data_IF_605120728195
#
_entry.id   IF_605120728195
#
_cell.length_a   1.000
_cell.length_b   1.000
_cell.length_c   1.000
_cell.angle_alpha   90.00
_cell.angle_beta   90.00
_cell.angle_gamma   90.00
#
_symmetry.space_group_name_H-M   'P 1'
#
loop_
_entity.id
_entity.type
_entity.pdbx_description
1 polymer ?
#
# COMPACT_ATOMS: atom_id res chain seq x y z
N UNK A 1 18.98 12.65 1.26
CA UNK A 1 17.41 11.97 1.68
C UNK A 1 17.74 10.11 1.88
N UNK A 2 17.10 9.79 3.13
CA UNK A 2 17.48 8.29 3.72
C UNK A 2 17.30 7.38 3.32
N UNK A 3 18.23 6.18 2.46
CA UNK A 3 18.10 5.27 1.72
C UNK A 3 16.93 4.45 1.86
N UNK A 4 16.25 4.14 3.12
CA UNK A 4 15.24 3.23 3.63
C UNK A 4 13.86 3.74 3.09
N UNK A 5 13.72 5.60 2.84
CA UNK A 5 12.64 6.23 2.46
C UNK A 5 12.58 5.91 1.08
N UNK A 6 13.89 6.07 0.55
CA UNK A 6 13.51 5.67 -1.06
C UNK A 6 13.12 4.15 -1.37
N UNK A 7 13.97 3.45 -0.88
CA UNK A 7 13.55 1.52 -1.30
C UNK A 7 12.18 1.65 -0.67
N UNK A 8 11.58 1.97 0.59
CA UNK A 8 10.48 1.69 0.52
C UNK A 8 9.41 2.51 -0.45
N UNK A 9 9.36 3.51 -0.60
CA UNK A 9 9.11 4.06 -1.72
C UNK A 9 9.28 3.71 -3.25
N UNK A 10 9.71 3.25 -3.50
CA UNK A 10 10.26 2.49 -4.51
C UNK A 10 9.52 1.06 -4.39
N UNK A 11 9.28 0.31 -3.64
CA UNK A 11 8.61 -0.91 -3.42
C UNK A 11 7.08 -0.73 -3.69
N UNK A 12 6.65 0.60 -2.99
CA UNK A 12 4.96 0.82 -3.60
C UNK A 12 4.87 1.15 -4.50
N UNK A 13 6.08 2.06 -5.68
CA UNK A 13 5.81 1.86 -6.60
C UNK A 13 5.20 0.37 -7.62
N UNK A 14 6.77 0.35 -7.27
CA UNK A 14 7.06 -0.94 -8.09
C UNK A 14 5.10 -2.30 -7.70
N UNK A 15 4.69 -2.14 -6.78
CA UNK A 15 3.42 -2.54 -6.11
C UNK A 15 2.56 -2.69 -7.47
N UNK A 16 2.12 -1.05 -7.00
CA UNK A 16 1.24 -0.65 -7.72
C UNK A 16 1.38 -0.94 -9.34
N UNK A 17 2.18 -0.35 -9.97
CA UNK A 17 2.71 -0.71 -11.25
C UNK A 17 2.38 -2.74 -11.22
N UNK A 18 2.83 -3.47 -11.08
CA UNK A 18 2.30 -4.81 -10.90
C UNK A 18 1.20 -4.97 -10.57
N UNK A 19 0.29 -4.66 -9.59
CA UNK A 19 -1.54 -4.86 -9.65
C UNK A 19 -1.86 -4.08 -10.39
N UNK A 20 -1.17 -2.82 -11.23
CA UNK A 20 -1.84 -2.15 -12.42
C UNK A 20 -1.73 -3.12 -13.65
N UNK A 21 -0.73 -3.75 -13.52
CA UNK A 21 -0.42 -4.76 -15.45
C UNK A 21 -0.99 -6.38 -14.82
N UNK A 22 -1.31 -6.26 -12.96
CA UNK A 22 -2.21 -8.08 -13.32
C UNK A 22 -3.46 -7.50 -13.51
N UNK A 23 -4.26 -6.22 -13.38
CA UNK A 23 -5.30 -5.81 -13.52
C UNK A 23 -5.77 -6.03 -15.09
N UNK A 24 -4.59 -5.38 -16.09
CA UNK A 24 -4.78 -5.48 -16.90
C UNK A 24 -4.55 -7.29 -17.53
N UNK A 25 -3.73 -7.95 -17.04
CA UNK A 25 -3.71 -9.27 -17.53
C UNK A 25 -5.19 -9.74 -17.14
N UNK A 26 -5.97 -9.43 -15.98
CA UNK A 26 -6.92 -10.34 -15.74
C UNK A 26 -8.24 -9.84 -16.67
N UNK A 27 -8.38 -8.36 -17.35
CA UNK A 27 -9.07 -7.88 -18.38
C UNK A 27 -9.30 -8.72 -19.17
N UNK A 28 -7.46 -9.47 -19.69
CA UNK A 28 -7.42 -10.08 -21.10
C UNK A 28 -8.41 -11.74 -20.52
N UNK A 29 -7.67 -12.23 -19.61
CA UNK A 29 -8.11 -13.57 -19.18
C UNK A 29 -9.79 -13.54 -18.96
N UNK A 30 -10.46 -12.81 -18.73
CA UNK A 30 -12.04 -12.82 -18.15
C UNK A 30 -12.49 -12.16 -19.51
N UNK A 31 -12.10 -11.93 -20.42
CA UNK A 31 -12.44 -10.99 -21.43
C UNK A 31 -13.73 -9.97 -21.15
N UNK A 32 -13.02 -8.74 -20.28
CA UNK A 32 -13.78 -7.92 -18.92
C UNK A 32 -13.31 -6.88 -19.73
N UNK A 33 -13.66 -5.94 -20.83
CA UNK A 33 -12.21 -5.10 -21.04
C UNK A 33 -12.53 -3.44 -20.80
N UNK A 34 -13.95 -3.59 -20.15
CA UNK A 34 -14.83 -2.71 -19.46
C UNK A 34 -16.32 -1.97 -20.04
N UNK A 35 -17.48 -1.92 -19.45
CA UNK A 35 -18.30 -1.00 -19.16
C UNK A 35 -18.94 -0.91 -17.89
N UNK A 36 -19.05 -2.39 -17.28
CA UNK A 36 -19.58 -2.34 -16.39
C UNK A 36 -18.44 -3.19 -15.42
N UNK A 37 -18.54 -2.46 -13.83
CA UNK A 37 -17.90 -3.18 -12.61
C UNK A 37 -18.07 -4.60 -12.40
N UNK A 38 -16.50 -5.39 -12.64
CA UNK A 38 -16.59 -6.59 -11.77
C UNK A 38 -17.68 -7.05 -10.83
N UNK A 39 -18.61 -7.90 -10.82
CA UNK A 39 -19.70 -8.09 -9.93
C UNK A 39 -19.25 -9.13 -8.79
N UNK A 40 -18.54 -10.09 -9.53
CA UNK A 40 -18.49 -11.55 -8.58
C UNK A 40 -17.84 -11.17 -7.78
N UNK A 41 -17.69 -10.94 -6.33
CA UNK A 41 -16.94 -11.38 -5.08
C UNK A 41 -15.95 -12.35 -5.05
N UNK A 42 -16.27 -13.55 -5.47
CA UNK A 42 -14.95 -14.47 -5.97
C UNK A 42 -14.36 -14.21 -7.44
N UNK A 43 -14.48 -13.53 -7.80
CA UNK A 43 -13.71 -13.58 -9.40
C UNK A 43 -12.37 -12.54 -9.15
N UNK A 44 -11.56 -13.48 -10.00
CA UNK A 44 -10.31 -12.84 -10.02
C UNK A 44 -10.16 -11.11 -10.49
N UNK A 45 -10.24 -10.76 -11.40
CA UNK A 45 -10.98 -9.50 -11.86
C UNK A 45 -11.63 -8.45 -10.82
N UNK A 46 -12.14 -8.55 -10.08
CA UNK A 46 -12.63 -7.73 -8.88
C UNK A 46 -11.86 -7.73 -8.06
N UNK A 47 -11.28 -8.92 -7.69
CA UNK A 47 -10.44 -8.57 -6.51
C UNK A 47 -8.67 -8.43 -6.95
N UNK A 48 -8.62 -8.04 -8.01
CA UNK A 48 -7.01 -7.56 -9.11
C UNK A 48 -7.52 -5.92 -8.83
N UNK A 49 -9.13 -5.07 -9.29
CA UNK A 49 -9.50 -4.38 -9.07
C UNK A 49 -9.17 -3.59 -7.82
N UNK A 50 -9.31 -4.50 -6.85
CA UNK A 50 -9.76 -3.79 -5.29
C UNK A 50 -8.39 -4.03 -4.72
N UNK A 51 -7.45 -4.63 -4.99
CA UNK A 51 -6.04 -4.60 -4.90
C UNK A 51 -5.09 -3.43 -5.89
N UNK A 52 -5.32 -3.22 -6.83
CA UNK A 52 -4.82 -2.20 -7.40
C UNK A 52 -5.17 -1.02 -6.85
N UNK A 53 -6.83 -0.56 -7.38
CA UNK A 53 -7.20 0.65 -6.31
C UNK A 53 -6.61 0.89 -5.24
N UNK A 54 -6.99 -0.07 -4.41
CA UNK A 54 -6.91 0.25 -2.67
C UNK A 54 -4.97 0.19 -3.09
N UNK A 55 -4.08 -0.12 -3.64
CA UNK A 55 -2.92 0.58 -3.53
C UNK A 55 -2.75 1.71 -4.53
N UNK A 56 -3.28 2.24 -5.18
CA UNK A 56 -3.09 3.28 -5.94
C UNK A 56 -3.61 4.64 -5.41
N UNK A 57 -4.47 4.48 -4.29
CA UNK A 57 -5.02 5.80 -3.15
C UNK A 57 -3.77 5.57 -2.17
N UNK A 58 -3.77 4.74 -1.71
CA UNK A 58 -2.39 4.50 -0.69
C UNK A 58 -1.29 4.90 -1.04
N UNK A 59 -0.62 4.51 -2.24
CA UNK A 59 1.37 4.46 -2.43
C UNK A 59 1.09 6.13 -2.45
N UNK A 60 0.94 6.64 -3.30
CA UNK A 60 0.70 8.07 -3.56
C UNK A 60 0.83 9.02 -1.67
N UNK A 61 -0.30 8.57 -1.69
CA UNK A 61 -0.24 8.98 0.28
C UNK A 61 0.89 8.52 1.00
N UNK A 62 1.23 7.48 1.29
CA UNK A 62 2.21 7.04 2.11
C UNK A 62 3.96 7.59 1.19
N UNK A 63 3.91 7.53 0.19
CA UNK A 63 5.49 7.78 -0.28
C UNK A 63 5.23 9.77 -0.10
N UNK A 64 4.41 10.53 -0.22
CA UNK A 64 4.38 12.13 0.41
C UNK A 64 4.88 12.05 1.75
N UNK A 65 3.74 11.13 2.65
CA UNK A 65 4.64 11.07 3.98
C UNK A 65 6.11 10.90 4.29
N UNK A 66 6.54 9.62 3.94
CA UNK A 66 7.93 9.56 3.47
C UNK A 66 8.63 10.96 3.47
N UNK A 67 8.29 11.25 1.60
CA UNK A 67 9.25 12.58 1.86
C UNK A 67 9.30 13.46 2.57
N UNK A 68 7.78 13.92 3.41
CA UNK A 68 7.91 15.22 4.80
C UNK A 68 8.75 13.87 5.71
N UNK A 69 9.02 13.24 5.83
CA UNK A 69 9.49 12.15 7.21
C UNK A 69 10.77 12.70 7.04
N UNK A 70 11.32 12.38 5.19
CA UNK A 70 12.87 12.73 5.35
C UNK A 70 13.35 14.13 5.25
N UNK A 71 12.35 15.24 4.70
CA UNK A 71 12.93 16.61 4.82
C UNK A 71 12.75 16.94 6.42
N UNK A 72 12.04 16.62 7.14
CA UNK A 72 12.24 16.90 8.52
C UNK A 72 13.52 16.15 9.29
N UNK A 73 13.60 14.95 8.85
CA UNK A 73 14.74 14.26 9.25
C UNK A 73 16.39 14.30 8.54
N UNK A 74 15.87 16.10 7.99
CA UNK A 74 17.55 16.21 6.98
C UNK A 74 18.54 16.42 7.85
N UNK A 75 19.57 15.99 7.58
CA UNK A 75 21.32 15.62 8.26
C UNK A 75 20.74 15.43 9.67
N UNK A 76 19.89 14.52 9.88
CA UNK A 76 19.65 13.73 11.41
C UNK A 76 19.74 12.12 11.10
N UNK A 77 19.71 11.66 11.99
CA UNK A 77 19.32 9.52 11.74
C UNK A 77 17.73 9.85 12.20
N UNK A 78 17.39 9.06 11.40
CA UNK A 78 16.19 8.34 10.99
C UNK A 78 15.16 8.21 12.70
N UNK A 79 16.61 6.95 13.40
CA UNK A 79 15.95 6.61 14.48
C UNK A 79 15.54 5.11 14.23
N UNK A 80 15.94 4.26 15.62
CA UNK A 80 14.83 2.81 15.07
C UNK A 80 13.57 3.42 14.84
N UNK A 81 13.07 3.58 15.84
CA UNK A 81 11.43 3.89 15.98
C UNK A 81 10.99 4.13 14.31
N UNK A 82 11.46 5.00 13.80
CA UNK A 82 10.96 6.00 12.17
C UNK A 82 11.44 4.94 11.50
N UNK A 83 12.23 4.44 11.54
CA UNK A 83 12.79 3.35 10.89
C UNK A 83 11.92 1.92 10.60
N UNK A 84 11.62 1.51 11.77
CA UNK A 84 11.05 0.35 11.75
C UNK A 84 9.13 0.54 11.56
N UNK A 85 8.60 1.93 11.79
CA UNK A 85 7.48 2.55 11.07
C UNK A 85 7.49 2.43 9.64
N UNK A 86 8.62 2.90 9.19
CA UNK A 86 8.37 2.83 7.70
C UNK A 86 8.51 1.39 6.65
N UNK A 87 9.43 1.04 7.47
CA UNK A 87 8.83 -0.88 6.93
C UNK A 87 8.09 -1.37 7.03
N UNK A 88 7.25 -0.96 8.20
CA UNK A 88 6.08 -2.01 9.12
C UNK A 88 5.20 -1.43 8.00
N UNK A 89 4.80 -0.34 7.87
CA UNK A 89 3.83 0.33 6.58
C UNK A 89 3.74 -0.64 5.68
N UNK A 90 5.33 -0.18 4.61
CA UNK A 90 5.70 -0.87 3.57
C UNK A 90 5.03 -2.46 3.54
N UNK A 91 5.35 -2.96 4.50
CA UNK A 91 5.45 -4.77 4.53
C UNK A 91 3.70 -4.92 4.58
N UNK A 92 2.50 -3.94 5.23
CA UNK A 92 1.60 -4.07 5.53
C UNK A 92 0.86 -3.43 4.03
N UNK A 93 1.29 -2.75 3.07
CA UNK A 93 1.00 -2.55 2.02
C UNK A 93 0.91 -3.26 1.21
N UNK A 94 2.36 -4.82 1.32
CA UNK A 94 2.29 -6.39 0.29
C UNK A 94 1.45 -7.01 1.17
N UNK A 95 1.30 -7.29 2.40
CA UNK A 95 0.19 -8.19 3.07
C UNK A 95 -0.73 -7.99 2.77
N UNK A 96 -1.53 -6.40 2.54
CA UNK A 96 -3.08 -5.89 1.99
C UNK A 96 -2.99 -6.60 0.93
N UNK A 97 -2.67 -5.80 -0.01
CA UNK A 97 -2.51 -6.67 -1.89
C UNK A 97 -2.38 -8.08 -1.94
N UNK A 98 -1.89 -8.56 -0.93
CA UNK A 98 -2.10 -10.25 -1.47
C UNK A 98 -3.07 -10.63 -0.80
N UNK A 99 -3.60 -9.98 0.51
CA UNK A 99 -5.14 -10.45 1.50
C UNK A 99 -5.97 -10.16 0.26
N UNK A 100 -5.89 -9.34 -0.84
CA UNK A 100 -7.15 -9.25 -1.86
C UNK A 100 -7.35 -10.29 -3.26
N UNK A 101 -5.69 -10.76 -2.95
CA UNK A 101 -5.08 -11.55 -4.14
C UNK A 101 -5.82 -13.32 -4.05
N UNK A 102 -5.08 -13.29 -2.78
CA UNK A 102 -5.63 -14.72 -2.07
C UNK A 102 -6.60 -15.24 -1.72
N UNK A 103 -7.46 -13.92 -1.08
CA UNK A 103 -8.89 -14.20 -0.60
C UNK A 103 -9.53 -15.35 -1.38
N UNK A 104 -10.59 -16.10 -0.62
CA UNK A 104 -11.50 -16.88 -1.63
C UNK A 104 -12.56 -16.54 -1.98
N UNK A 105 -13.13 -15.46 -1.11
CA UNK A 105 -13.97 -14.26 -1.21
C UNK A 105 -13.86 -12.73 -1.02
N UNK A 106 -14.36 -11.71 -1.69
CA UNK A 106 -14.47 -10.67 -0.87
C UNK A 106 -15.94 -9.86 0.13
N UNK A 107 -16.59 -10.86 0.21
CA UNK A 107 -17.24 -10.74 1.29
C UNK A 107 -16.80 -10.66 2.93
N UNK A 108 -15.84 -11.30 3.20
CA UNK A 108 -14.96 -11.44 4.09
C UNK A 108 -13.63 -10.73 4.42
N UNK A 109 -13.31 -9.83 5.57
CA UNK A 109 -12.19 -9.39 5.25
C UNK A 109 -10.79 -10.98 5.54
N UNK A 110 -10.23 -11.11 4.19
CA UNK A 110 -8.93 -11.90 4.91
C UNK A 110 -8.01 -11.04 5.57
N UNK A 111 -7.56 -12.00 6.94
CA UNK A 111 -7.00 -12.00 7.78
C UNK A 111 -5.42 -10.90 7.39
N UNK A 112 -4.75 -11.30 6.21
CA UNK A 112 -3.66 -10.48 5.55
C UNK A 112 -3.91 -9.00 5.39
N UNK A 113 -5.27 -9.07 4.82
CA UNK A 113 -6.27 -7.64 4.51
C UNK A 113 -6.05 -6.77 5.96
N UNK A 114 -7.11 -8.00 6.98
CA UNK A 114 -7.38 -6.52 8.08
C UNK A 114 -5.81 -6.52 8.62
N UNK A 115 -4.90 -7.35 8.94
CA UNK A 115 -3.32 -6.80 9.34
C UNK A 115 -3.00 -5.48 8.70
N UNK A 116 -3.13 -5.81 7.22
CA UNK A 116 -2.49 -4.94 6.33
C UNK A 116 -2.93 -3.74 6.66
N UNK A 117 -4.18 -3.68 6.59
CA UNK A 117 -5.25 -2.22 6.99
C UNK A 117 -4.40 -1.89 7.82
N UNK A 118 -4.75 -2.34 9.42
CA UNK A 118 -4.29 -1.99 10.57
C UNK A 118 -3.49 -0.95 10.87
N UNK A 119 -2.18 -1.96 9.85
CA UNK A 119 -0.76 -1.22 10.44
C UNK A 119 -0.87 -0.01 9.19
N UNK A 120 -0.87 -0.22 8.41
CA UNK A 120 -1.38 0.82 7.38
C UNK A 120 -1.76 2.11 8.08
N UNK A 121 -2.79 2.30 8.87
CA UNK A 121 -3.37 3.45 9.41
C UNK A 121 -2.80 3.94 10.43
N UNK A 122 -2.78 2.96 11.79
CA UNK A 122 -1.76 3.26 12.37
C UNK A 122 -0.34 3.63 12.63
N UNK A 123 0.34 2.97 11.77
CA UNK A 123 1.44 3.10 11.28
C UNK A 123 1.74 4.66 10.53
N UNK A 124 0.55 4.61 10.04
CA UNK A 124 0.73 5.97 9.23
C UNK A 124 0.15 7.14 9.86
N UNK A 125 -0.63 7.03 10.72
CA UNK A 125 -0.97 8.08 11.71
C UNK A 125 0.06 8.15 12.39
N UNK A 126 0.72 7.19 13.33
CA UNK A 126 1.71 7.27 14.06
C UNK A 126 3.09 8.38 13.54
N UNK A 127 3.55 7.96 12.27
CA UNK A 127 4.29 8.77 11.64
C UNK A 127 4.02 10.04 11.19
N UNK A 128 2.57 10.48 10.87
CA UNK A 128 2.37 11.49 10.53
C UNK A 128 2.56 12.62 11.68
N UNK A 129 2.28 11.81 12.75
CA UNK A 129 2.17 12.82 14.68
C UNK A 129 3.46 13.33 14.87
N UNK A 130 4.72 11.65 14.26
CA UNK A 130 5.70 12.12 14.30
C UNK A 130 6.56 13.10 13.90
N UNK A 131 6.41 12.86 12.54
CA UNK A 131 6.98 14.80 11.52
C UNK A 131 6.34 15.50 12.07
N UNK A 132 4.73 16.06 12.59
CA UNK A 132 4.46 17.23 13.29
C UNK A 132 4.76 17.58 14.20
N UNK A 133 5.15 16.95 14.96
CA UNK A 133 5.93 16.80 16.57
C UNK A 133 7.36 17.28 16.54
N UNK A 134 7.94 17.33 14.56
CA UNK A 134 9.41 17.21 14.65
C UNK A 134 9.69 18.60 14.11
N UNK A 135 8.49 19.08 13.52
CA UNK A 135 8.60 20.30 13.22
C UNK A 135 7.78 21.42 14.16
N UNK A 136 7.10 20.79 15.05
CA UNK A 136 6.73 22.15 16.32
C UNK A 136 8.42 22.36 17.06
#
# INVERSE_FOLDING_TARGET
MHTILIICSAILVILTLLLAFWTSMMRARTKTIAYDAATDLSGPMLKAQRAHGNSAEYAGVLIGLFLLTGLVYAGRDLGLTVTCLVIAITAARLLHAAGFLVCATLERPHPLKAIGALVTYLGGLALALIVLLKVL
#
